data_IF_456341261533
#
_entry.id   IF_456341261533
#
_cell.length_a   1.000
_cell.length_b   1.000
_cell.length_c   1.000
_cell.angle_alpha   90.00
_cell.angle_beta   90.00
_cell.angle_gamma   90.00
#
_symmetry.space_group_name_H-M   'P 1'
#
loop_
_entity.id
_entity.type
_entity.pdbx_description
1 polymer ?
#
# COMPACT_ATOMS: atom_id res chain seq x y z
N UNK A 1 24.63 -13.85 -10.45
CA UNK A 1 24.93 -14.25 -9.69
C UNK A 1 22.80 -13.42 -9.19
N UNK A 2 22.27 -14.27 -8.49
CA UNK A 2 21.06 -14.03 -7.79
C UNK A 2 21.15 -13.77 -6.64
N UNK A 3 21.25 -12.17 -6.27
CA UNK A 3 21.09 -11.86 -5.16
C UNK A 3 19.27 -12.11 -4.55
N UNK A 4 18.76 -12.83 -3.22
CA UNK A 4 17.78 -13.00 -3.42
C UNK A 4 17.26 -11.16 -2.35
N UNK A 5 16.42 -10.76 -3.30
CA UNK A 5 16.37 -9.15 -3.15
C UNK A 5 14.45 -9.94 -2.37
N UNK A 6 14.52 -9.77 -1.17
CA UNK A 6 13.43 -9.60 -0.41
C UNK A 6 12.87 -8.26 -0.79
N UNK A 7 12.06 -7.83 -1.73
CA UNK A 7 11.66 -6.37 -1.70
C UNK A 7 11.02 -6.12 -0.45
N UNK A 8 10.51 -6.68 -0.04
CA UNK A 8 9.43 -6.92 1.55
C UNK A 8 10.58 -6.69 2.72
N UNK A 9 11.89 -6.64 2.62
CA UNK A 9 13.18 -6.36 3.58
C UNK A 9 12.92 -5.26 4.26
N UNK A 10 12.52 -5.15 5.75
CA UNK A 10 12.48 -3.98 6.35
C UNK A 10 13.53 -2.73 6.62
N UNK A 11 14.75 -3.56 5.96
CA UNK A 11 15.97 -2.48 5.92
C UNK A 11 15.82 -1.51 4.95
N UNK A 12 14.89 -1.61 3.87
CA UNK A 12 14.68 -1.08 2.67
C UNK A 12 14.07 0.49 3.75
N UNK A 13 13.02 0.51 5.07
CA UNK A 13 12.63 0.89 5.09
C UNK A 13 13.89 1.98 6.10
N UNK A 14 14.40 1.26 6.92
CA UNK A 14 15.51 1.74 7.59
C UNK A 14 16.32 2.60 7.20
N UNK A 15 16.97 1.88 5.78
CA UNK A 15 17.65 2.74 5.26
C UNK A 15 16.88 3.73 4.42
N UNK A 16 16.26 3.97 4.20
CA UNK A 16 15.67 4.97 3.73
C UNK A 16 15.24 6.08 4.79
N UNK A 17 14.92 5.94 5.72
CA UNK A 17 14.58 6.78 6.86
C UNK A 17 15.90 7.51 7.32
N UNK A 18 16.88 6.51 7.15
CA UNK A 18 18.32 7.33 7.63
C UNK A 18 18.74 8.24 6.40
N UNK A 19 18.71 7.84 5.35
CA UNK A 19 18.75 8.88 3.92
C UNK A 19 18.25 10.08 4.46
N UNK A 20 17.02 10.20 5.22
CA UNK A 20 15.93 11.32 5.40
C UNK A 20 16.57 11.93 6.83
N UNK A 21 17.98 11.47 7.36
CA UNK A 21 18.13 11.93 8.78
C UNK A 21 17.45 11.35 9.65
N UNK A 22 16.39 10.29 9.51
CA UNK A 22 16.21 9.80 10.73
C UNK A 22 16.67 7.88 11.22
N UNK A 23 17.31 8.02 12.34
CA UNK A 23 18.03 7.02 12.31
C UNK A 23 16.95 5.88 13.52
N UNK A 24 16.37 5.27 12.86
CA UNK A 24 15.89 4.35 13.59
C UNK A 24 16.33 3.10 14.41
N UNK A 25 17.46 3.10 14.62
CA UNK A 25 17.95 2.68 15.74
C UNK A 25 18.30 3.42 16.80
N UNK A 26 18.54 4.34 16.71
CA UNK A 26 18.88 5.65 17.68
C UNK A 26 17.14 5.73 17.96
N UNK A 27 16.22 6.18 17.80
CA UNK A 27 15.20 7.60 18.00
C UNK A 27 13.83 6.10 17.82
N UNK A 28 13.38 4.93 17.40
CA UNK A 28 12.74 3.95 17.42
C UNK A 28 11.72 4.73 16.59
N UNK A 29 11.88 5.07 15.67
CA UNK A 29 10.75 5.49 14.70
C UNK A 29 11.44 6.06 13.28
N UNK A 30 10.63 5.39 12.56
CA UNK A 30 11.02 6.21 11.14
C UNK A 30 10.83 7.65 10.70
N UNK A 31 11.33 8.00 9.65
CA UNK A 31 11.23 9.59 9.12
C UNK A 31 9.55 9.47 8.51
N UNK A 32 9.52 10.73 8.42
CA UNK A 32 8.17 11.43 8.06
C UNK A 32 7.88 11.21 6.59
N UNK A 33 6.64 9.62 6.67
CA UNK A 33 5.92 9.73 5.23
C UNK A 33 7.15 8.31 4.76
N UNK A 34 7.75 7.54 5.70
CA UNK A 34 8.29 6.33 5.42
C UNK A 34 7.81 5.06 6.31
N UNK A 35 6.95 4.59 5.63
CA UNK A 35 6.28 3.07 6.02
C UNK A 35 5.89 2.27 5.57
N UNK A 36 5.65 0.89 5.80
CA UNK A 36 5.34 0.03 5.01
C UNK A 36 4.47 0.20 3.99
N UNK A 37 3.15 1.20 3.98
CA UNK A 37 2.45 1.35 3.03
C UNK A 37 2.99 2.29 2.07
N UNK A 38 3.69 2.92 2.35
CA UNK A 38 4.95 3.84 1.40
C UNK A 38 5.64 3.25 0.57
N UNK A 39 5.81 1.76 1.39
CA UNK A 39 6.87 1.50 0.65
C UNK A 39 6.41 0.20 -0.62
N UNK A 40 5.72 -0.18 -0.40
CA UNK A 40 4.33 -1.14 -0.96
C UNK A 40 3.83 -0.25 -2.34
N UNK A 41 3.50 1.11 -2.04
CA UNK A 41 2.98 1.91 -3.34
C UNK A 41 3.83 2.38 -3.81
N UNK A 42 4.87 2.20 -3.37
CA UNK A 42 6.19 2.57 -4.31
C UNK A 42 6.66 1.83 -5.09
N UNK A 43 6.76 0.56 -5.18
CA UNK A 43 6.93 -0.54 -5.51
C UNK A 43 6.02 -1.28 -6.48
N UNK A 44 4.57 -1.02 -6.41
CA UNK A 44 3.29 -0.92 -6.80
C UNK A 44 3.47 0.21 -8.26
N UNK A 45 3.82 1.18 -8.23
CA UNK A 45 4.11 2.06 -8.94
C UNK A 45 2.54 2.84 -9.79
N UNK A 46 1.51 2.31 -8.56
CA UNK A 46 0.12 2.64 -9.36
C UNK A 46 -0.54 4.13 -8.44
N UNK A 47 0.71 4.67 -6.98
CA UNK A 47 -0.15 5.33 -6.29
C UNK A 47 0.60 6.63 -5.77
N UNK A 48 0.75 7.73 -6.51
CA UNK A 48 1.93 9.27 -5.56
C UNK A 48 2.05 8.84 -4.40
N UNK A 49 3.51 8.82 -4.23
CA UNK A 49 3.89 8.89 -2.50
C UNK A 49 5.00 10.63 -2.83
N UNK A 50 5.16 10.84 -1.34
CA UNK A 50 5.93 11.96 -0.70
C UNK A 50 7.04 12.18 -1.37
N UNK A 51 7.58 12.80 -2.40
CA UNK A 51 8.47 13.34 -3.13
C UNK A 51 9.69 12.88 -2.40
N UNK A 52 9.91 13.27 -0.95
CA UNK A 52 11.12 13.07 -0.33
C UNK A 52 11.44 11.81 -0.13
N UNK A 53 10.32 10.61 0.11
CA UNK A 53 10.12 8.92 0.38
C UNK A 53 10.87 9.03 -0.82
N UNK A 54 10.08 9.40 -2.03
CA UNK A 54 10.52 8.36 -3.36
C UNK A 54 12.03 8.63 -3.88
N UNK A 55 12.24 9.90 -3.51
CA UNK A 55 14.27 10.05 -3.56
C UNK A 55 15.16 9.52 -2.81
N UNK A 56 14.54 8.86 -1.28
CA UNK A 56 15.21 8.20 -0.62
C UNK A 56 15.14 6.78 -1.08
N UNK A 57 13.59 6.07 -1.37
CA UNK A 57 13.79 4.71 -1.76
C UNK A 57 14.20 4.41 -3.03
N UNK A 58 14.62 5.57 -3.82
CA UNK A 58 15.74 5.27 -5.16
C UNK A 58 17.42 5.56 -5.16
N UNK A 59 17.34 6.90 -3.83
CA UNK A 59 19.13 6.19 -3.27
C UNK A 59 19.31 4.85 -3.03
N UNK A 60 18.51 4.55 -2.22
CA UNK A 60 18.94 3.07 -1.28
C UNK A 60 18.86 2.02 -2.28
N UNK A 61 17.58 1.95 -3.19
CA UNK A 61 18.03 1.20 -4.32
C UNK A 61 19.15 1.58 -5.93
N UNK A 62 19.56 2.54 -5.83
CA UNK A 62 20.12 3.24 -6.56
C UNK A 62 20.18 3.52 -8.11
N UNK A 63 18.80 4.17 -7.68
CA UNK A 63 18.03 4.04 -9.09
C UNK A 63 17.96 6.04 -9.25
N UNK A 64 18.41 6.02 -10.59
CA UNK A 64 18.38 7.15 -10.60
C UNK A 64 16.63 7.61 -10.90
N UNK A 65 16.31 9.02 -10.04
CA UNK A 65 14.91 9.06 -9.80
C UNK A 65 14.53 10.22 -10.77
N UNK A 66 15.21 10.84 -11.30
CA UNK A 66 14.69 11.79 -12.60
C UNK A 66 14.20 10.94 -14.00
N UNK A 67 15.15 9.82 -13.75
CA UNK A 67 14.80 8.84 -14.74
C UNK A 67 13.67 8.10 -14.74
N UNK A 68 13.46 7.95 -13.56
CA UNK A 68 12.10 6.89 -12.96
C UNK A 68 10.79 7.80 -12.73
N UNK A 69 11.23 8.78 -12.65
CA UNK A 69 9.83 9.74 -12.50
C UNK A 69 9.33 10.45 -14.33
N UNK A 70 10.32 10.15 -15.52
CA UNK A 70 9.90 10.50 -16.55
C UNK A 70 9.28 9.42 -17.73
N UNK A 71 9.42 8.27 -16.74
CA UNK A 71 8.89 7.09 -17.35
C UNK A 71 7.37 7.03 -17.19
N UNK A 72 6.33 8.06 -18.36
CA UNK A 72 5.29 7.88 -18.79
C UNK A 72 5.04 6.81 -19.77
N UNK A 73 3.79 5.43 -19.22
CA UNK A 73 3.41 4.51 -20.01
C UNK A 73 3.57 4.84 -21.21
N UNK A 74 4.13 4.48 -22.25
CA UNK A 74 3.94 4.18 -23.58
C UNK A 74 3.12 3.47 -23.44
N UNK A 75 1.85 3.93 -23.82
CA UNK A 75 0.22 3.62 -24.16
C UNK A 75 0.81 2.93 -25.87
N UNK A 76 0.55 2.45 -26.83
CA UNK A 76 0.83 2.00 -27.81
C UNK A 76 -0.09 2.69 -28.82
N UNK A 77 0.88 3.40 -29.95
CA UNK A 77 -0.03 4.31 -30.90
C UNK A 77 0.39 3.60 -31.88
N UNK A 78 0.00 2.67 -32.48
CA UNK A 78 -0.09 2.26 -33.88
C UNK A 78 -0.62 3.31 -34.34
N UNK A 79 -0.02 3.79 -35.95
CA UNK A 79 -0.40 4.28 -37.15
C UNK A 79 -1.73 4.97 -37.35
N UNK A 80 -1.45 5.56 -37.69
CA UNK A 80 -2.74 6.78 -38.58
C UNK A 80 -3.53 6.56 -39.48
N UNK A 81 -5.13 6.29 -39.26
CA UNK A 81 -5.96 6.24 -40.74
C UNK A 81 -6.95 6.32 -40.43
N UNK A 82 -7.53 7.84 -40.73
CA UNK A 82 -9.19 8.18 -40.92
C UNK A 82 -9.84 7.88 -40.54
N UNK A 83 -10.84 8.86 -39.62
CA UNK A 83 -12.13 9.69 -40.12
C UNK A 83 -13.31 8.93 -39.31
N UNK A 84 -14.07 9.37 -38.38
CA UNK A 84 -15.86 9.72 -38.32
C UNK A 84 -16.20 9.39 -37.88
N UNK A 85 -17.45 10.37 -36.86
CA UNK A 85 -18.35 10.16 -35.59
C UNK A 85 -19.44 9.12 -35.72
N UNK A 86 -19.51 8.96 -34.86
CA UNK A 86 -21.10 8.77 -34.18
C UNK A 86 -21.35 8.67 -32.89
N UNK A 87 -22.44 9.53 -32.20
CA UNK A 87 -23.31 9.97 -31.25
C UNK A 87 -23.58 8.61 -30.04
N UNK A 88 -23.63 8.36 -29.25
CA UNK A 88 -24.46 7.55 -28.15
C UNK A 88 -24.20 7.62 -26.51
N UNK A 89 -25.15 8.44 -25.65
CA UNK A 89 -25.53 8.26 -24.57
C UNK A 89 -25.97 6.97 -24.46
N UNK A 90 -25.51 6.44 -22.95
CA UNK A 90 -26.51 6.02 -22.29
C UNK A 90 -26.65 5.78 -21.04
N UNK A 91 -27.21 6.30 -20.11
CA UNK A 91 -27.69 6.06 -18.28
C UNK A 91 -27.02 5.92 -17.13
N UNK A 92 -27.23 5.72 -16.23
CA UNK A 92 -26.97 6.07 -14.93
C UNK A 92 -26.17 4.91 -14.54
N UNK A 93 -24.75 5.54 -14.71
CA UNK A 93 -23.81 4.32 -13.58
C UNK A 93 -23.92 4.88 -11.77
N UNK A 94 -24.64 3.45 -11.45
CA UNK A 94 -25.14 2.94 -9.88
C UNK A 94 -23.36 3.23 -9.41
N UNK A 95 -23.44 4.28 -8.35
CA UNK A 95 -21.82 4.91 -7.96
C UNK A 95 -21.31 3.39 -7.03
N UNK A 96 -20.57 2.52 -7.63
CA UNK A 96 -20.29 1.28 -7.10
C UNK A 96 -19.27 2.03 -6.05
N UNK A 97 -20.02 1.86 -4.85
CA UNK A 97 -18.70 2.49 -3.46
C UNK A 97 -17.46 1.49 -4.03
N UNK A 98 -16.17 2.25 -4.25
CA UNK A 98 -15.30 1.43 -4.22
C UNK A 98 -14.50 1.60 -3.15
N UNK A 99 -14.65 0.30 -2.32
CA UNK A 99 -14.12 0.14 -1.13
C UNK A 99 -12.53 -0.35 -1.34
N UNK A 100 -11.54 0.67 -1.13
CA UNK A 100 -9.84 0.75 -1.58
C UNK A 100 -9.62 -0.04 -0.10
N UNK A 101 -9.27 -1.68 -0.65
CA UNK A 101 -8.89 -2.37 0.43
C UNK A 101 -7.22 -2.33 0.27
N UNK A 102 -6.56 -1.63 -0.28
CA UNK A 102 -4.97 -1.66 -1.22
C UNK A 102 -3.92 -1.13 0.42
N UNK A 103 -4.45 -0.79 1.27
CA UNK A 103 -3.90 -0.33 2.85
C UNK A 103 -4.40 -1.50 3.96
N UNK A 104 -5.29 -2.69 3.86
CA UNK A 104 -5.18 -3.58 4.75
C UNK A 104 -3.69 -4.71 4.86
N UNK A 105 -3.54 -4.53 5.63
CA UNK A 105 -2.42 -5.80 6.46
C UNK A 105 -2.74 -6.95 5.14
N UNK A 106 -1.61 -7.26 4.48
CA UNK A 106 -1.64 -8.56 4.10
C UNK A 106 -1.95 -9.59 4.54
N UNK A 107 -2.57 -10.78 4.28
CA UNK A 107 -2.87 -11.95 4.64
C UNK A 107 -1.73 -12.70 5.20
N UNK A 108 -1.02 -12.18 6.07
CA UNK A 108 0.25 -12.89 7.36
C UNK A 108 -0.36 -14.23 7.60
N UNK A 109 -0.08 -14.80 7.98
CA UNK A 109 0.37 -16.25 8.81
C UNK A 109 -0.60 -15.54 10.41
N UNK A 110 -1.54 -15.79 10.67
CA UNK A 110 -2.69 -15.31 12.23
C UNK A 110 -1.92 -16.38 12.86
N UNK A 111 -2.25 -16.33 13.52
CA UNK A 111 -1.90 -17.91 14.79
C UNK A 111 -2.90 -17.55 16.51
N UNK A 112 -3.64 -18.06 16.58
CA UNK A 112 -4.39 -18.19 17.97
C UNK A 112 -5.77 -16.81 17.92
N UNK A 113 -5.79 -16.56 18.88
CA UNK A 113 -7.36 -15.83 18.73
C UNK A 113 -8.52 -16.26 18.15
N UNK A 114 -8.50 -17.77 18.26
CA UNK A 114 -9.77 -18.05 17.35
C UNK A 114 -11.55 -17.74 18.35
N UNK A 115 -11.02 -17.46 19.48
CA UNK A 115 -12.08 -17.04 20.11
C UNK A 115 -13.01 -15.37 19.78
N UNK A 116 -11.98 -15.03 19.85
CA UNK A 116 -12.12 -13.13 19.76
C UNK A 116 -12.36 -12.99 17.83
N UNK A 117 -12.08 -14.35 16.75
CA UNK A 117 -12.55 -14.14 15.47
C UNK A 117 -14.03 -14.77 15.25
N UNK A 118 -14.02 -15.70 16.17
CA UNK A 118 -15.68 -15.93 15.85
C UNK A 118 -17.14 -15.06 16.48
N UNK A 119 -16.26 -14.46 17.87
CA UNK A 119 -16.86 -13.46 18.63
C UNK A 119 -17.49 -12.25 17.54
N UNK A 120 -16.21 -12.12 16.51
CA UNK A 120 -16.27 -10.70 15.50
C UNK A 120 -17.51 -11.41 14.70
N UNK A 121 -17.10 -12.41 14.18
CA UNK A 121 -18.24 -12.81 12.91
C UNK A 121 -19.44 -12.91 13.54
N UNK A 122 -19.64 -13.38 15.01
CA UNK A 122 -21.01 -13.37 15.39
C UNK A 122 -21.53 -11.97 14.94
N UNK A 123 -20.92 -10.21 15.62
CA UNK A 123 -21.45 -9.49 15.75
C UNK A 123 -21.39 -8.80 14.30
N UNK A 124 -20.62 -9.35 13.28
CA UNK A 124 -20.64 -9.13 12.13
C UNK A 124 -22.26 -9.02 11.37
N UNK A 125 -21.95 -10.42 10.91
CA UNK A 125 -23.00 -11.33 10.46
C UNK A 125 -24.28 -11.81 11.01
N UNK A 126 -24.42 -11.87 12.16
CA UNK A 126 -25.51 -12.29 13.00
C UNK A 126 -26.36 -10.96 13.21
N UNK A 127 -25.46 -10.55 14.53
CA UNK A 127 -26.01 -9.34 15.03
C UNK A 127 -26.24 -7.74 14.11
N UNK A 128 -25.10 -8.01 12.83
CA UNK A 128 -24.72 -6.74 12.24
C UNK A 128 -24.65 -5.88 12.51
N UNK A 129 -23.50 -5.63 13.54
CA UNK A 129 -23.08 -4.79 14.24
C UNK A 129 -22.25 -3.69 13.02
N UNK A 130 -22.84 -2.14 12.87
CA UNK A 130 -22.16 -1.53 11.89
C UNK A 130 -21.18 -0.81 12.25
N UNK A 131 -21.07 -0.95 13.62
CA UNK A 131 -19.81 -0.21 14.51
C UNK A 131 -19.10 -1.11 15.66
N UNK A 132 -18.06 -1.63 15.52
CA UNK A 132 -17.20 -3.09 15.81
C UNK A 132 -15.76 -1.81 16.93
N UNK A 133 -15.42 -1.91 18.02
CA UNK A 133 -14.18 -1.71 18.42
C UNK A 133 -13.40 -2.69 18.90
N UNK A 134 -11.98 -2.35 18.79
CA UNK A 134 -11.38 -3.53 18.79
C UNK A 134 -10.54 -2.92 20.01
N UNK A 135 -10.81 -3.45 21.49
CA UNK A 135 -9.20 -3.03 22.13
C UNK A 135 -8.10 -3.65 23.09
N UNK A 136 -7.28 -3.29 23.51
CA UNK A 136 -5.93 -4.21 23.88
C UNK A 136 -4.38 -3.07 24.15
N UNK A 137 -3.45 -4.28 24.39
CA UNK A 137 -2.48 -3.45 25.00
C UNK A 137 -1.79 -3.06 23.26
N UNK A 138 -0.74 -2.23 23.47
CA UNK A 138 0.24 -2.07 22.30
C UNK A 138 0.76 -3.53 21.61
N UNK A 139 1.01 -3.54 20.23
CA UNK A 139 1.53 -4.64 19.50
C UNK A 139 0.63 -5.97 19.13
N UNK A 140 -0.52 -6.05 20.13
CA UNK A 140 -1.39 -7.30 20.33
C UNK A 140 -2.26 -7.79 18.93
N UNK A 141 -1.97 -7.19 18.10
CA UNK A 141 -2.14 -7.57 16.65
C UNK A 141 -3.69 -7.42 16.70
N UNK A 142 -4.29 -5.84 17.04
CA UNK A 142 -5.65 -5.91 17.28
C UNK A 142 -5.76 -5.53 15.10
N UNK A 143 -4.83 -5.25 14.35
CA UNK A 143 -4.58 -4.31 12.94
C UNK A 143 -5.11 -5.66 12.31
N UNK A 144 -4.01 -7.12 12.30
CA UNK A 144 -4.21 -8.08 12.00
C UNK A 144 -5.57 -9.06 12.40
N UNK A 145 -6.04 -8.58 13.05
CA UNK A 145 -6.95 -9.51 13.90
C UNK A 145 -8.55 -8.80 13.13
N UNK A 146 -8.25 -7.25 12.56
CA UNK A 146 -9.87 -6.63 11.87
C UNK A 146 -9.41 -6.90 10.73
N UNK A 147 -9.03 -7.28 9.82
CA UNK A 147 -8.82 -7.60 8.40
C UNK A 147 -9.07 -9.41 8.15
N UNK A 148 -9.66 -10.21 9.38
CA UNK A 148 -9.60 -11.52 9.09
C UNK A 148 -11.08 -11.90 9.48
#
# INVERSE_FOLDING_TARGET
>A
MKQGWAASDFRWMQAASLVLGTDWESLGVLAAGVSEGTWKRFLAGKVAINAEAFKAYCEVLRLDWQTVAEVEPKTGVAENGATALATEEPAPEASTLLVDWSSAPDDAIFYGRQSELDTLRHWVIEDRCRLITLLGMGGIGKTALSVR
#
